data_IF_400719316542
#
_entry.id   IF_400719316542
#
_cell.length_a   1.000
_cell.length_b   1.000
_cell.length_c   1.000
_cell.angle_alpha   90.00
_cell.angle_beta   90.00
_cell.angle_gamma   90.00
#
_symmetry.space_group_name_H-M   'P 1'
#
loop_
_entity.id
_entity.type
_entity.pdbx_description
1 polymer ?
#
# COMPACT_ATOMS: atom_id res chain seq x y z
N UNK A 1 6.66 4.79 67.19
CA UNK A 1 7.48 5.11 66.37
C UNK A 1 8.13 3.85 65.49
N UNK A 2 6.99 4.21 64.47
CA UNK A 2 7.62 2.66 63.34
C UNK A 2 7.01 3.39 61.79
N UNK A 3 7.34 4.03 60.61
CA UNK A 3 7.30 4.24 59.76
C UNK A 3 7.90 3.73 58.78
N UNK A 4 6.99 2.62 58.07
CA UNK A 4 6.89 2.29 56.67
C UNK A 4 5.51 2.45 56.06
N UNK A 5 5.06 2.63 54.45
CA UNK A 5 6.52 2.54 53.36
C UNK A 5 5.77 2.91 52.28
N UNK A 6 6.78 3.54 51.89
CA UNK A 6 6.95 3.75 49.99
C UNK A 6 5.28 4.00 49.40
N UNK A 7 5.80 5.07 48.64
CA UNK A 7 5.43 5.77 47.54
C UNK A 7 6.13 4.83 46.39
N UNK A 8 5.34 4.64 45.22
CA UNK A 8 5.93 4.83 44.04
C UNK A 8 4.46 4.07 42.38
N UNK A 9 4.02 5.06 42.40
CA UNK A 9 3.16 5.23 41.25
C UNK A 9 3.76 4.17 40.12
N UNK A 10 2.73 3.13 39.75
CA UNK A 10 2.94 2.24 38.86
C UNK A 10 1.62 2.31 37.78
N UNK A 11 1.66 3.24 37.15
CA UNK A 11 0.81 3.98 35.92
C UNK A 11 1.45 2.83 34.92
N UNK A 12 0.99 1.74 34.24
CA UNK A 12 1.42 0.88 33.64
C UNK A 12 1.27 1.36 31.95
N UNK A 13 1.64 2.25 31.30
CA UNK A 13 1.18 2.23 29.54
C UNK A 13 0.84 0.91 29.49
N UNK A 14 -0.62 1.24 29.25
CA UNK A 14 -1.42 0.90 27.99
C UNK A 14 -1.00 1.43 27.08
N UNK A 15 0.65 0.76 26.16
CA UNK A 15 0.62 1.01 25.17
C UNK A 15 -0.32 0.24 24.13
N UNK A 16 -1.24 1.43 23.67
CA UNK A 16 -1.86 0.68 22.89
C UNK A 16 -1.09 0.45 21.63
N UNK A 17 -0.96 -1.12 21.24
CA UNK A 17 -0.35 -1.44 20.26
C UNK A 17 -1.82 -1.74 19.15
N UNK A 18 -1.91 -0.12 18.68
CA UNK A 18 -2.68 -0.08 17.62
C UNK A 18 -1.84 -0.49 16.42
N UNK A 19 -1.60 -2.23 16.27
CA UNK A 19 -1.15 -2.69 15.15
C UNK A 19 -1.91 -1.97 13.61
N UNK A 20 -1.05 -1.11 13.35
CA UNK A 20 -1.74 -0.83 11.71
C UNK A 20 -1.65 -1.42 10.70
N UNK A 21 -3.10 -1.78 10.81
CA UNK A 21 -3.47 -2.67 10.12
C UNK A 21 -3.15 -2.88 8.89
N UNK A 22 -2.04 -3.84 8.24
CA UNK A 22 -1.46 -4.18 6.86
C UNK A 22 -2.25 -4.84 5.59
N UNK A 23 -1.82 -4.93 4.18
CA UNK A 23 -2.61 -5.77 3.08
C UNK A 23 -1.08 -6.17 2.54
N UNK A 24 -0.67 -7.12 2.64
CA UNK A 24 0.48 -7.73 1.61
C UNK A 24 -0.06 -7.80 0.17
N UNK A 25 0.30 -7.19 -0.59
CA UNK A 25 0.41 -7.01 -2.39
C UNK A 25 1.55 -7.74 -2.96
N UNK A 26 1.12 -8.33 -3.73
CA UNK A 26 1.98 -9.19 -4.59
C UNK A 26 2.18 -8.56 -5.79
N UNK A 27 3.52 -7.66 -6.00
CA UNK A 27 3.54 -6.96 -7.65
C UNK A 27 4.42 -7.88 -8.34
N UNK A 28 3.52 -8.71 -9.44
CA UNK A 28 3.91 -9.54 -10.41
C UNK A 28 4.61 -8.85 -11.56
N UNK A 29 3.70 -7.70 -12.09
CA UNK A 29 4.33 -7.44 -13.59
C UNK A 29 3.89 -6.49 -13.65
N UNK A 30 5.02 -5.54 -14.91
CA UNK A 30 5.88 -6.34 -15.74
C UNK A 30 7.03 -6.79 -14.81
N UNK A 31 7.79 -8.28 -14.85
CA UNK A 31 9.11 -8.22 -14.17
C UNK A 31 9.99 -7.26 -14.96
N UNK A 32 11.08 -7.65 -13.50
CA UNK A 32 12.34 -6.05 -13.51
C UNK A 32 11.79 -4.59 -13.76
N UNK A 33 10.83 -4.81 -13.75
CA UNK A 33 10.63 -3.16 -13.31
C UNK A 33 10.94 -2.85 -11.64
N UNK A 34 11.26 -1.22 -11.91
CA UNK A 34 11.50 -0.79 -10.27
C UNK A 34 10.18 0.18 -9.57
N UNK A 35 9.68 -0.42 -8.83
CA UNK A 35 8.54 0.36 -7.92
C UNK A 35 9.42 1.57 -7.19
N UNK A 36 9.29 2.23 -7.08
CA UNK A 36 9.31 3.36 -5.98
C UNK A 36 8.20 3.75 -5.42
N UNK A 37 8.00 3.46 -4.13
CA UNK A 37 7.16 3.56 -3.26
C UNK A 37 7.26 5.35 -2.27
N UNK A 38 7.07 6.37 -2.61
CA UNK A 38 7.57 7.57 -2.11
C UNK A 38 7.10 7.41 -0.66
N UNK A 39 7.94 8.68 0.09
CA UNK A 39 7.70 8.49 1.69
C UNK A 39 6.33 9.33 1.64
N UNK A 40 5.47 9.01 2.91
CA UNK A 40 4.36 9.30 3.17
C UNK A 40 4.79 10.36 4.88
N UNK A 41 3.67 10.86 5.16
CA UNK A 41 3.87 11.63 6.82
C UNK A 41 4.42 10.67 7.82
N UNK A 42 4.77 9.52 7.81
CA UNK A 42 5.09 8.66 9.17
C UNK A 42 6.51 7.82 8.35
N UNK A 43 6.40 7.48 7.28
CA UNK A 43 8.14 7.08 6.56
C UNK A 43 8.93 7.73 6.66
N UNK A 44 10.02 8.22 6.56
CA UNK A 44 11.04 9.03 6.43
C UNK A 44 12.02 9.00 4.95
N UNK A 45 11.52 7.97 4.41
CA UNK A 45 12.20 7.68 3.23
C UNK A 45 11.73 6.91 2.15
N UNK A 46 11.75 7.16 1.13
CA UNK A 46 10.94 6.17 -0.01
C UNK A 46 11.82 4.82 -0.05
N UNK A 47 11.12 3.54 -0.86
CA UNK A 47 11.42 2.48 -0.43
C UNK A 47 11.11 1.96 -2.05
N UNK A 48 12.12 1.26 -2.81
CA UNK A 48 12.78 1.41 -4.10
C UNK A 48 11.95 -0.48 -3.49
N UNK A 49 11.41 -1.24 -4.64
CA UNK A 49 11.58 -2.63 -4.86
C UNK A 49 11.85 -2.95 -6.74
N UNK A 50 12.55 -4.13 -6.70
CA UNK A 50 12.23 -4.73 -7.94
C UNK A 50 11.52 -5.91 -7.94
N UNK A 51 10.76 -5.87 -9.27
CA UNK A 51 9.47 -6.92 -9.88
C UNK A 51 9.91 -8.19 -10.54
N UNK A 52 9.57 -9.52 -9.81
CA UNK A 52 8.62 -9.44 -8.32
C UNK A 52 8.91 -9.20 -7.25
N UNK A 53 7.90 -8.82 -6.26
CA UNK A 53 8.03 -8.46 -4.71
C UNK A 53 6.52 -8.59 -4.19
N UNK A 54 6.79 -8.91 -2.92
CA UNK A 54 5.67 -8.54 -1.80
C UNK A 54 5.82 -7.40 -1.18
N UNK A 55 4.81 -6.73 -1.07
CA UNK A 55 5.34 -5.70 0.22
C UNK A 55 3.94 -5.43 0.94
N UNK A 56 4.30 -5.64 2.56
CA UNK A 56 3.50 -5.00 2.94
C UNK A 56 3.25 -3.69 3.55
N UNK A 57 1.57 -3.32 2.76
CA UNK A 57 1.28 -2.31 2.17
C UNK A 57 0.20 -1.42 3.74
N UNK A 58 0.67 -0.42 4.40
CA UNK A 58 -0.14 -0.18 5.33
C UNK A 58 -1.60 0.38 5.29
N UNK A 59 -2.90 0.08 5.67
CA UNK A 59 -3.81 0.40 5.15
C UNK A 59 -4.64 1.62 5.77
N UNK A 60 -5.14 2.19 5.21
CA UNK A 60 -5.96 3.41 6.01
C UNK A 60 -7.08 3.76 5.88
N UNK A 61 -7.32 3.75 7.17
CA UNK A 61 -8.83 4.20 7.55
C UNK A 61 -9.44 5.60 6.47
N UNK A 62 -9.86 4.78 5.80
CA UNK A 62 -10.89 6.28 4.88
C UNK A 62 -12.44 6.05 5.14
N UNK A 63 -13.12 6.56 6.02
CA UNK A 63 -14.10 6.63 6.83
C UNK A 63 -15.37 6.92 5.45
N UNK A 64 -14.53 7.79 4.36
CA UNK A 64 -15.41 7.73 3.22
C UNK A 64 -14.87 7.75 1.68
N UNK A 65 -14.01 6.89 1.20
CA UNK A 65 -13.58 6.68 0.03
C UNK A 65 -13.41 5.50 -0.96
N UNK A 66 -14.34 4.65 -1.13
CA UNK A 66 -13.72 3.90 -2.32
C UNK A 66 -13.99 4.98 -3.61
N UNK A 67 -14.74 6.06 -3.72
CA UNK A 67 -14.95 7.05 -4.75
C UNK A 67 -14.02 8.47 -4.49
N UNK A 68 -13.23 8.10 -3.42
CA UNK A 68 -12.40 9.47 -3.25
C UNK A 68 -10.88 9.06 -3.62
N UNK A 69 -10.42 10.50 -4.34
CA UNK A 69 -8.49 9.90 -4.79
C UNK A 69 -8.18 10.92 -3.58
N UNK A 70 -8.52 10.78 -2.29
CA UNK A 70 -7.52 11.55 -1.44
C UNK A 70 -7.25 11.03 -0.64
N UNK A 71 -5.33 11.07 -0.21
CA UNK A 71 -4.89 9.54 0.89
C UNK A 71 -4.00 8.99 0.12
N UNK A 72 -4.30 9.01 -1.33
CA UNK A 72 -3.39 8.11 -2.06
C UNK A 72 -1.57 7.97 -2.00
N UNK A 73 -0.93 7.10 -1.58
CA UNK A 73 0.18 7.41 -1.85
C UNK A 73 1.10 7.22 -3.14
N UNK A 74 2.07 8.38 -3.29
CA UNK A 74 2.37 8.65 -4.38
C UNK A 74 3.51 7.62 -5.20
N UNK A 75 3.74 6.66 -5.64
CA UNK A 75 4.09 5.74 -6.73
C UNK A 75 4.61 5.97 -7.82
N UNK A 76 6.31 6.15 -7.69
CA UNK A 76 6.94 6.22 -9.37
C UNK A 76 7.39 4.15 -9.61
N UNK A 77 7.39 4.10 -11.23
CA UNK A 77 7.61 3.20 -11.42
C UNK A 77 8.82 3.30 -12.98
N UNK A 78 9.49 2.24 -12.69
CA UNK A 78 10.52 2.43 -14.38
C UNK A 78 10.35 0.91 -14.74
N UNK A 79 9.84 1.15 -16.11
CA UNK A 79 10.03 -0.46 -16.77
C UNK A 79 11.32 -0.93 -17.51
N UNK A 80 11.68 -1.73 -17.79
CA UNK A 80 12.58 -2.32 -17.65
C UNK A 80 13.18 -1.78 -19.60
N UNK A 81 12.51 -0.92 -19.69
CA UNK A 81 13.06 -0.14 -21.41
C UNK A 81 13.32 1.19 -20.73
N UNK A 82 13.46 1.14 -19.29
CA UNK A 82 13.55 3.23 -18.72
C UNK A 82 12.06 3.74 -19.08
N UNK A 83 10.86 3.25 -19.26
CA UNK A 83 9.55 4.04 -19.57
C UNK A 83 9.25 4.69 -17.98
N UNK A 84 9.64 5.92 -17.65
CA UNK A 84 8.70 6.43 -16.45
C UNK A 84 7.79 6.51 -16.28
N UNK A 85 6.90 5.60 -15.07
CA UNK A 85 5.18 5.96 -15.14
C UNK A 85 5.32 7.06 -13.52
N UNK A 86 4.42 7.25 -12.84
CA UNK A 86 3.90 8.05 -11.94
C UNK A 86 2.96 7.56 -11.78
N UNK A 87 2.01 7.71 -10.52
CA UNK A 87 1.10 7.53 -10.08
C UNK A 87 0.58 7.42 -8.31
N UNK A 88 -0.51 7.22 -7.69
CA UNK A 88 -1.08 6.88 -6.65
C UNK A 88 -1.95 5.42 -6.05
N UNK A 89 -1.22 5.44 -5.50
CA UNK A 89 -1.44 3.61 -4.66
C UNK A 89 -2.44 3.83 -3.50
N UNK A 90 -3.55 3.37 -3.23
CA UNK A 90 -4.70 3.18 -2.12
C UNK A 90 -4.84 2.18 -1.65
N UNK A 91 -4.59 1.88 -0.78
CA UNK A 91 -4.92 0.43 -0.04
C UNK A 91 -6.16 1.10 1.73
N UNK A 92 -7.00 0.42 0.66
CA UNK A 92 -8.40 0.38 1.60
C UNK A 92 -8.35 -0.27 2.92
N UNK A 93 -8.90 0.15 4.31
CA UNK A 93 -9.03 -0.38 5.53
C UNK A 93 -10.00 -1.51 4.87
N UNK A 94 -9.81 -3.21 5.70
CA UNK A 94 -10.61 -3.89 5.42
C UNK A 94 -10.38 -4.86 6.63
N UNK A 95 -11.64 -4.91 7.36
CA UNK A 95 -11.43 -6.36 7.95
C UNK A 95 -11.61 -7.46 7.59
N UNK A 96 -10.23 -8.17 7.34
CA UNK A 96 -10.60 -9.13 6.31
C UNK A 96 -10.65 -10.38 7.35
N UNK A 97 -11.45 -11.59 7.37
CA UNK A 97 -11.41 -12.53 8.11
C UNK A 97 -10.51 -13.38 7.87
N UNK A 98 -9.97 -14.50 8.11
CA UNK A 98 -8.66 -15.73 7.82
C UNK A 98 -8.84 -16.30 6.92
N UNK A 99 -10.40 -16.08 5.87
CA UNK A 99 -10.16 -16.55 4.63
C UNK A 99 -9.99 -15.94 3.51
N UNK A 100 -10.04 -14.75 3.79
CA UNK A 100 -9.95 -13.45 3.02
C UNK A 100 -8.16 -12.86 2.96
N UNK A 101 -7.80 -13.04 3.67
CA UNK A 101 -6.37 -13.09 4.03
C UNK A 101 -5.53 -14.22 3.10
N UNK A 102 -6.16 -15.32 2.96
CA UNK A 102 -5.56 -16.06 2.26
C UNK A 102 -5.88 -16.15 0.91
N UNK A 103 -6.52 -15.44 0.44
CA UNK A 103 -6.39 -14.71 -1.08
C UNK A 103 -5.05 -13.73 -1.16
N UNK A 104 -4.71 -14.00 -2.36
CA UNK A 104 -3.67 -13.78 -2.92
C UNK A 104 -3.90 -12.23 -3.50
N UNK A 105 -3.17 -11.13 -2.93
CA UNK A 105 -3.72 -9.73 -3.26
C UNK A 105 -2.63 -9.26 -4.44
N UNK A 106 -2.80 -10.00 -5.69
CA UNK A 106 -2.25 -9.45 -7.14
C UNK A 106 -2.10 -7.79 -7.85
N UNK A 107 -0.74 -7.49 -7.97
CA UNK A 107 -0.66 -6.41 -9.06
C UNK A 107 0.02 -6.63 -10.03
N UNK A 108 -0.93 -6.58 -11.08
CA UNK A 108 -0.66 -6.86 -12.46
C UNK A 108 -0.60 -5.78 -13.46
N UNK A 109 0.50 -4.95 -14.10
CA UNK A 109 0.21 -4.23 -14.68
C UNK A 109 0.29 -4.57 -16.22
N UNK A 110 -0.80 -5.22 -16.79
CA UNK A 110 -0.27 -5.99 -18.48
C UNK A 110 0.42 -5.11 -19.37
N UNK A 111 0.79 -5.71 -20.33
CA UNK A 111 0.91 -4.89 -21.84
C UNK A 111 0.48 -4.47 -22.63
N UNK A 112 -0.83 -4.77 -22.72
CA UNK A 112 -2.05 -3.90 -23.10
C UNK A 112 -2.13 -2.38 -22.44
N UNK A 113 -2.21 -2.72 -20.84
CA UNK A 113 -2.07 -1.51 -20.40
C UNK A 113 -1.08 -0.15 -20.57
N UNK A 114 0.07 -1.27 -20.02
CA UNK A 114 1.96 -0.51 -20.95
C UNK A 114 1.81 0.12 -22.02
N UNK A 115 0.49 -0.50 -23.24
CA UNK A 115 0.78 0.86 -24.71
C UNK A 115 -0.38 1.51 -24.36
N UNK A 116 -1.37 1.54 -23.59
CA UNK A 116 -2.33 2.79 -23.46
C UNK A 116 -1.33 3.90 -22.47
N UNK A 117 -0.59 3.46 -21.28
CA UNK A 117 -0.03 4.14 -20.96
C UNK A 117 1.31 5.07 -21.96
N UNK A 118 1.37 4.30 -22.81
CA UNK A 118 2.88 4.96 -23.82
C UNK A 118 2.35 5.87 -24.62
N UNK A 119 0.99 5.65 -25.30
CA UNK A 119 -0.05 6.26 -25.88
C UNK A 119 -0.35 7.76 -25.33
N UNK A 120 -0.05 7.70 -24.26
CA UNK A 120 -0.49 8.78 -22.91
C UNK A 120 -1.68 8.56 -22.26
N UNK A 121 -2.77 7.40 -22.38
CA UNK A 121 -3.37 7.28 -21.03
C UNK A 121 -3.23 7.46 -19.91
N UNK A 122 -4.29 7.32 -19.04
CA UNK A 122 -3.68 6.67 -17.59
C UNK A 122 -4.32 5.91 -17.99
N UNK A 123 -3.94 4.62 -16.84
CA UNK A 123 -4.74 3.53 -16.29
C UNK A 123 -5.19 2.97 -14.83
N UNK A 124 -5.69 2.03 -14.39
CA UNK A 124 -6.23 2.36 -13.30
C UNK A 124 -6.44 0.50 -13.18
N UNK A 125 -5.66 0.20 -11.94
CA UNK A 125 -5.57 -1.43 -11.30
C UNK A 125 -6.15 -1.16 -10.17
N UNK A 126 -7.19 -2.78 -10.03
CA UNK A 126 -8.00 -2.71 -8.61
C UNK A 126 -7.41 -4.08 -8.35
N UNK A 127 -6.89 -4.18 -7.08
CA UNK A 127 -6.89 -5.35 -6.19
C UNK A 127 -8.33 -5.97 -5.51
N UNK A 128 -8.50 -7.19 -5.96
CA UNK A 128 -9.77 -7.74 -5.06
C UNK A 128 -9.61 -8.95 -4.09
N UNK A 129 -9.89 -9.07 -2.92
CA UNK A 129 -9.99 -10.15 -2.02
C UNK A 129 -10.76 -11.16 -2.27
N UNK A 130 -10.90 -12.47 -1.57
CA UNK A 130 -11.69 -13.09 -2.39
C UNK A 130 -13.23 -13.22 -2.36
N UNK A 131 -13.76 -12.16 -1.51
CA UNK A 131 -15.19 -12.13 -1.62
C UNK A 131 -15.65 -10.83 -2.68
N UNK A 132 -14.48 -10.62 -3.69
CA UNK A 132 -14.50 -9.39 -4.58
C UNK A 132 -14.29 -7.74 -4.07
N UNK A 133 -14.18 -7.68 -2.80
CA UNK A 133 -13.57 -6.46 -1.94
C UNK A 133 -12.68 -5.78 -2.29
N UNK A 134 -12.60 -4.13 -2.89
CA UNK A 134 -11.05 -3.70 -3.77
C UNK A 134 -10.57 -3.35 -2.39
N UNK A 135 -9.26 -4.28 -2.30
CA UNK A 135 -7.88 -3.66 -1.23
C UNK A 135 -6.81 -3.09 -1.43
N UNK A 136 -6.91 -2.64 -3.01
CA UNK A 136 -6.04 -1.52 -3.03
C UNK A 136 -6.62 -0.85 -4.91
N UNK A 137 -6.42 0.08 -4.88
CA UNK A 137 -6.13 0.89 -6.55
C UNK A 137 -5.32 1.51 -6.93
N UNK A 138 -4.51 1.57 -7.88
CA UNK A 138 -3.54 2.39 -8.70
C UNK A 138 -3.59 2.60 -10.27
N UNK A 139 -3.76 4.21 -9.61
CA UNK A 139 -3.86 4.98 -10.92
C UNK A 139 -2.17 5.19 -11.56
N UNK A 140 -1.96 5.15 -12.14
CA UNK A 140 -0.66 4.85 -13.01
C UNK A 140 -0.99 5.63 -14.62
N UNK A 141 0.45 6.56 -15.11
CA UNK A 141 0.34 7.14 -16.19
C UNK A 141 2.15 7.68 -16.65
N UNK A 142 2.17 8.14 -17.48
CA UNK A 142 3.93 8.29 -18.36
C UNK A 142 4.34 9.78 -17.24
N UNK A 143 5.43 9.72 -16.81
CA UNK A 143 6.06 10.55 -16.17
C UNK A 143 6.37 11.74 -16.96
N UNK A 144 5.77 12.26 -17.49
CA UNK A 144 6.19 13.80 -18.43
C UNK A 144 7.05 14.80 -17.52
#
# INVERSE_FOLDING_TARGET
>A
MTKSATAIVLLTMAIVLTGCATSRVHFEQPAGARLLLEPTGYQSAGKEYELPTAIDLPQKDSPMSINSDSGGRPIRMVLSDDTKLKGYLYVYRLDMDQLEKLAEVTFRLTDEQISKIKKGDAVTIIGYSARKRPVYKVNVGLDR
#
